data_IF_294060725517
#
_entry.id   IF_294060725517
#
_cell.length_a   1.000
_cell.length_b   1.000
_cell.length_c   1.000
_cell.angle_alpha   90.00
_cell.angle_beta   90.00
_cell.angle_gamma   90.00
#
_symmetry.space_group_name_H-M   'P 1'
#
loop_
_entity.id
_entity.type
_entity.pdbx_description
1 polymer ?
#
# COMPACT_ATOMS: atom_id res chain seq x y z
N UNK A 1 -3.86 5.92 -17.07
CA UNK A 1 -4.88 5.14 -16.38
C UNK A 1 -4.04 4.86 -15.14
N UNK A 2 -3.26 5.44 -14.52
CA UNK A 2 -2.34 4.94 -13.58
C UNK A 2 -2.97 5.91 -12.36
N UNK A 3 -3.12 7.30 -12.77
CA UNK A 3 -3.47 7.81 -11.41
C UNK A 3 -4.83 7.21 -11.18
N UNK A 4 -5.91 7.05 -12.00
CA UNK A 4 -7.30 6.57 -11.33
C UNK A 4 -7.02 5.62 -10.54
N UNK A 5 -6.49 4.47 -11.22
CA UNK A 5 -5.42 3.31 -10.20
C UNK A 5 -4.61 3.30 -8.52
N UNK A 6 -3.96 4.13 -8.79
CA UNK A 6 -3.36 5.00 -7.70
C UNK A 6 -4.84 5.37 -6.29
N UNK A 7 -5.46 6.34 -7.26
CA UNK A 7 -6.42 7.13 -6.14
C UNK A 7 -7.57 5.77 -5.93
N UNK A 8 -7.75 4.97 -6.61
CA UNK A 8 -8.87 4.09 -6.28
C UNK A 8 -7.93 2.91 -4.99
N UNK A 9 -6.40 2.49 -5.28
CA UNK A 9 -5.74 1.87 -4.14
C UNK A 9 -5.61 2.81 -3.23
N UNK A 10 -5.37 3.85 -3.01
CA UNK A 10 -5.61 4.86 -2.24
C UNK A 10 -6.81 5.03 -0.97
N UNK A 11 -8.05 5.02 -2.04
CA UNK A 11 -9.72 4.76 -1.11
C UNK A 11 -9.60 3.41 -0.56
N UNK A 12 -9.25 2.48 -1.33
CA UNK A 12 -9.11 1.17 -1.04
C UNK A 12 -8.93 0.89 0.29
N UNK A 13 -7.37 1.65 0.51
CA UNK A 13 -6.27 1.47 1.51
C UNK A 13 -7.01 2.00 3.00
N UNK A 14 -7.56 3.45 2.46
CA UNK A 14 -8.14 4.17 4.30
C UNK A 14 -9.53 2.83 4.37
N UNK A 15 -10.31 2.62 3.39
CA UNK A 15 -11.41 2.07 3.64
C UNK A 15 -11.28 0.87 4.80
N UNK A 16 -10.33 -0.30 4.05
CA UNK A 16 -9.61 -1.07 4.54
C UNK A 16 -8.98 -1.00 5.57
N UNK A 17 -7.98 0.26 6.44
CA UNK A 17 -7.41 0.55 7.35
C UNK A 17 -8.16 0.70 8.28
N UNK A 18 -9.14 1.53 8.13
CA UNK A 18 -10.69 1.81 9.26
C UNK A 18 -11.38 0.38 9.76
N UNK A 19 -11.40 -0.65 8.54
CA UNK A 19 -11.88 -1.68 8.75
C UNK A 19 -10.95 -2.95 9.94
N UNK A 20 -10.56 -3.23 9.14
CA UNK A 20 -9.43 -4.29 8.99
C UNK A 20 -7.88 -3.61 9.81
N UNK A 21 -7.88 -2.33 10.28
CA UNK A 21 -6.36 -1.86 11.32
C UNK A 21 -5.35 -1.92 10.21
N UNK A 22 -4.28 -2.21 10.19
CA UNK A 22 -2.94 -1.82 9.50
C UNK A 22 -2.53 -3.19 8.25
N UNK A 23 -3.25 -4.32 9.42
CA UNK A 23 -3.14 -5.81 8.42
C UNK A 23 -4.02 -5.05 6.68
N UNK A 24 -4.42 -3.92 6.50
CA UNK A 24 -5.35 -3.27 4.78
C UNK A 24 -4.02 -3.36 4.40
N UNK A 25 -3.02 -3.16 4.70
CA UNK A 25 -1.41 -2.57 3.38
C UNK A 25 -1.43 -3.74 2.75
N UNK A 26 -1.17 -5.18 3.36
CA UNK A 26 -0.59 -5.81 2.90
C UNK A 26 -1.80 -6.59 2.08
N UNK A 27 -2.80 -6.74 2.59
CA UNK A 27 -4.15 -7.51 1.76
C UNK A 27 -4.41 -6.54 0.49
N UNK A 28 -4.19 -5.13 0.19
CA UNK A 28 -4.09 -4.35 -0.67
C UNK A 28 -3.49 -4.61 -1.41
N UNK A 29 -2.11 -5.26 -1.16
CA UNK A 29 -0.58 -5.19 -2.03
C UNK A 29 -0.59 -6.33 -2.64
N UNK A 30 -1.58 -7.22 -1.95
CA UNK A 30 -1.45 -8.96 -2.76
C UNK A 30 -2.75 -8.55 -3.55
N UNK A 31 -3.96 -8.24 -3.16
CA UNK A 31 -5.17 -7.74 -3.92
C UNK A 31 -4.94 -7.26 -5.55
N UNK A 32 -3.75 -6.24 -5.07
CA UNK A 32 -3.46 -5.79 -6.52
C UNK A 32 -2.46 -6.58 -7.34
N UNK A 33 -1.46 -7.36 -6.88
CA UNK A 33 -0.67 -7.98 -7.53
C UNK A 33 -1.62 -8.91 -7.99
N UNK A 34 -2.53 -9.31 -7.52
CA UNK A 34 -3.37 -10.76 -7.66
C UNK A 34 -4.35 -10.53 -9.08
N UNK A 35 -4.85 -9.16 -9.24
CA UNK A 35 -5.55 -8.64 -10.46
C UNK A 35 -5.22 -8.06 -11.33
N UNK A 36 -3.79 -7.19 -10.54
CA UNK A 36 -2.92 -6.43 -12.13
C UNK A 36 -1.86 -7.44 -12.81
N UNK A 37 -1.69 -7.00 -14.13
CA UNK A 37 -0.73 -7.56 -14.92
C UNK A 37 0.88 -7.25 -13.79
N UNK A 38 1.60 -8.72 -13.75
CA UNK A 38 3.06 -8.13 -12.88
C UNK A 38 3.67 -7.34 -13.60
N UNK A 39 4.87 -6.57 -13.13
CA UNK A 39 5.42 -5.81 -13.53
C UNK A 39 5.62 -4.65 -12.29
N UNK A 40 6.68 -3.49 -12.84
CA UNK A 40 7.30 -2.10 -12.01
C UNK A 40 5.76 -1.30 -11.77
N UNK A 41 5.11 -1.45 -12.92
CA UNK A 41 4.04 -0.20 -12.63
C UNK A 41 3.11 -0.77 -11.71
N UNK A 42 2.47 -2.00 -11.80
CA UNK A 42 1.97 -1.91 -10.32
C UNK A 42 2.05 -2.10 -8.66
N UNK A 43 3.50 -2.67 -8.86
CA UNK A 43 4.56 -2.26 -7.76
C UNK A 43 4.25 -0.68 -7.36
N UNK A 44 4.83 0.14 -7.94
CA UNK A 44 4.49 1.19 -8.20
C UNK A 44 2.70 1.97 -7.72
N UNK A 45 2.08 1.81 -8.22
CA UNK A 45 0.95 1.46 -8.40
C UNK A 45 0.31 1.46 -6.72
N UNK A 46 0.43 0.54 -6.44
CA UNK A 46 0.32 -0.06 -5.04
C UNK A 46 0.83 0.62 -4.06
N UNK A 47 1.57 0.81 -4.09
CA UNK A 47 3.07 1.35 -2.86
C UNK A 47 2.71 2.75 -2.96
N UNK A 48 2.02 3.63 -4.13
CA UNK A 48 1.93 4.88 -3.92
C UNK A 48 0.68 5.18 -3.33
N UNK A 49 -0.58 4.20 -3.82
CA UNK A 49 -1.54 3.77 -4.08
C UNK A 49 -1.98 4.22 -1.81
N UNK A 50 -0.86 2.96 -1.42
CA UNK A 50 -0.94 2.88 0.04
C UNK A 50 -0.54 4.14 1.06
N UNK A 51 0.88 4.42 0.72
CA UNK A 51 1.24 5.80 0.93
C UNK A 51 0.49 6.99 1.08
N UNK A 52 -0.64 6.97 -0.40
CA UNK A 52 -1.10 8.31 -0.67
C UNK A 52 -2.70 7.86 0.48
N UNK A 53 -3.36 6.75 0.87
CA UNK A 53 -3.96 6.49 1.60
C UNK A 53 -3.50 6.90 3.09
N UNK A 54 -2.39 6.41 3.58
CA UNK A 54 -2.08 6.52 4.48
C UNK A 54 -1.77 7.88 5.34
N UNK A 55 -1.15 8.65 4.29
CA UNK A 55 -1.09 10.05 4.18
C UNK A 55 -2.78 11.15 4.61
N UNK A 56 -3.57 10.26 3.47
CA UNK A 56 -4.83 10.96 4.02
C UNK A 56 -5.55 10.20 5.63
N UNK A 57 -5.13 9.61 5.97
CA UNK A 57 -5.38 9.30 7.54
C UNK A 57 -4.59 9.84 8.81
N UNK A 58 -3.18 10.14 8.15
CA UNK A 58 -2.52 10.92 9.23
C UNK A 58 -3.37 12.36 8.56
N UNK A 59 -3.58 13.16 7.62
CA UNK A 59 -3.85 14.11 7.48
C UNK A 59 -5.26 14.50 8.02
N UNK A 60 -6.15 13.24 8.26
CA UNK A 60 -7.24 13.42 8.97
C UNK A 60 -7.21 13.48 10.83
N UNK A 61 -6.15 12.97 11.14
CA UNK A 61 -5.81 12.37 12.34
C UNK A 61 -4.93 13.82 12.75
N UNK A 62 -4.77 14.62 11.57
CA UNK A 62 -3.51 15.91 12.51
C UNK A 62 -4.74 16.78 12.54
N UNK A 63 -6.22 16.83 11.72
CA UNK A 63 -7.16 17.62 12.45
C UNK A 63 -7.84 17.78 13.98
N UNK A 64 -7.68 16.20 14.37
CA UNK A 64 -8.16 16.01 15.85
C UNK A 64 -7.40 15.63 16.88
N UNK A 65 -6.29 15.63 16.59
CA UNK A 65 -4.86 15.22 17.64
C UNK A 65 -3.49 15.83 17.76
N UNK A 66 -2.79 15.79 18.54
CA UNK A 66 -1.41 16.17 18.09
C UNK A 66 -0.66 15.47 17.99
N UNK A 67 -0.44 14.96 16.56
CA UNK A 67 0.37 14.35 15.90
C UNK A 67 1.85 14.44 16.18
N UNK A 68 1.99 15.95 16.23
CA UNK A 68 3.49 16.30 16.45
C UNK A 68 3.88 16.09 17.35
N UNK A 69 3.38 16.10 18.10
CA UNK A 69 3.90 15.97 19.69
C UNK A 69 4.05 14.30 19.79
N UNK A 70 3.39 13.38 19.36
CA UNK A 70 3.59 11.75 19.40
C UNK A 70 5.12 12.06 18.06
N UNK A 71 4.91 12.60 17.18
CA UNK A 71 6.12 12.60 16.13
C UNK A 71 7.49 13.31 17.21
N UNK A 72 7.36 14.39 18.03
CA UNK A 72 8.27 14.75 18.86
C UNK A 72 8.90 13.24 19.42
N UNK A 73 8.08 12.86 20.28
CA UNK A 73 8.11 12.33 21.22
C UNK A 73 8.77 10.71 20.93
N UNK A 74 8.09 10.33 19.80
CA UNK A 74 8.70 9.12 19.46
C UNK A 74 9.75 9.31 18.80
N UNK A 75 9.80 10.06 17.53
CA UNK A 75 11.37 10.16 16.64
C UNK A 75 12.48 9.89 17.33
N UNK A 76 12.69 10.55 18.98
CA UNK A 76 14.04 10.11 19.44
C UNK A 76 14.25 8.85 19.74
N UNK A 77 13.22 8.21 20.04
CA UNK A 77 13.79 6.66 20.21
C UNK A 77 14.17 6.02 19.34
N UNK A 78 13.85 6.31 18.07
CA UNK A 78 14.39 5.72 16.16
C UNK A 78 15.59 6.80 16.20
N UNK A 79 16.16 7.56 17.07
CA UNK A 79 17.10 8.45 17.09
C UNK A 79 16.69 9.15 15.40
N UNK A 80 15.69 9.45 15.06
CA UNK A 80 15.53 10.38 13.86
C UNK A 80 14.46 11.51 14.45
N UNK A 81 14.68 13.18 13.85
CA UNK A 81 13.42 14.32 14.19
C UNK A 81 11.72 13.61 13.91
N UNK A 82 11.23 14.17 14.34
CA UNK A 82 9.91 14.27 14.60
C UNK A 82 9.46 14.30 12.27
N UNK A 83 10.26 14.93 11.89
CA UNK A 83 9.56 15.15 10.15
C UNK A 83 9.88 13.66 9.40
N UNK A 84 11.17 13.10 9.95
CA UNK A 84 11.76 12.22 9.73
C UNK A 84 10.91 11.00 9.91
N UNK A 85 10.14 11.02 10.98
CA UNK A 85 9.39 9.66 11.81
C UNK A 85 8.36 9.74 10.78
N UNK A 86 7.69 10.87 10.67
CA UNK A 86 6.59 10.96 9.83
C UNK A 86 6.61 10.75 8.24
N UNK A 87 7.48 10.46 7.54
CA UNK A 87 8.60 10.42 6.42
C UNK A 87 8.36 9.10 6.38
N UNK A 88 9.30 8.20 7.56
CA UNK A 88 9.29 6.80 7.37
C UNK A 88 7.79 5.82 7.74
N UNK A 89 7.06 6.59 8.03
CA UNK A 89 5.60 6.11 8.75
C UNK A 89 4.86 5.90 6.96
N UNK A 90 5.03 7.11 6.43
CA UNK A 90 4.61 6.91 4.54
C UNK A 90 4.97 6.13 4.11
N UNK A 91 6.53 5.91 4.30
CA UNK A 91 7.79 4.92 3.38
C UNK A 91 6.89 3.69 3.43
N UNK A 92 7.13 2.89 4.80
CA UNK A 92 6.68 1.68 5.41
C UNK A 92 5.09 1.17 4.89
N UNK A 93 4.26 1.90 4.30
CA UNK A 93 2.94 1.11 3.81
C UNK A 93 3.37 1.22 2.36
N UNK A 94 3.90 1.71 1.76
CA UNK A 94 4.45 2.09 0.13
C UNK A 94 5.35 0.84 -0.32
N UNK A 95 6.25 0.64 1.14
CA UNK A 95 7.13 -0.43 0.53
C UNK A 95 6.39 -1.78 1.50
N UNK A 96 5.57 -1.82 2.07
CA UNK A 96 4.69 -3.58 2.24
C UNK A 96 3.95 -3.34 1.50
N UNK A 97 2.76 -2.75 0.59
CA UNK A 97 2.18 -2.85 -0.13
C UNK A 97 2.73 -3.30 -1.64
N UNK A 98 3.91 -2.48 -2.05
CA UNK A 98 4.72 -3.00 -2.97
C UNK A 98 5.22 -4.40 -2.90
N UNK A 99 5.62 -4.52 -1.92
CA UNK A 99 6.35 -5.94 -1.83
C UNK A 99 5.22 -6.80 -1.97
N UNK A 100 4.07 -6.71 -1.35
CA UNK A 100 3.02 -7.90 -0.91
C UNK A 100 2.42 -7.99 -2.55
N UNK A 101 2.64 -6.69 -3.13
CA UNK A 101 1.84 -6.48 -4.42
C UNK A 101 2.87 -7.57 -5.31
N UNK A 102 4.44 -7.12 -5.71
CA UNK A 102 5.46 -7.80 -5.95
C UNK A 102 4.90 -9.48 -6.21
N UNK A 103 5.29 -9.84 -4.77
CA UNK A 103 5.01 -11.30 -4.48
C UNK A 103 3.74 -11.93 -5.00
N UNK A 104 2.71 -11.08 -4.93
CA UNK A 104 1.50 -12.10 -5.26
C UNK A 104 1.30 -12.10 -6.71
N UNK A 105 2.10 -10.76 -7.17
CA UNK A 105 2.38 -10.54 -9.24
C UNK A 105 3.04 -12.73 -9.86
N UNK A 106 4.26 -12.66 -8.74
CA UNK A 106 4.84 -13.93 -9.61
C UNK A 106 4.33 -15.12 -8.83
N UNK A 107 3.40 -15.40 -7.93
CA UNK A 107 2.30 -16.35 -7.73
C UNK A 107 1.43 -16.83 -8.76
N UNK A 108 1.10 -15.37 -9.75
CA UNK A 108 -0.25 -16.23 -11.00
C UNK A 108 0.37 -17.15 -12.10
N UNK A 109 -0.10 -17.86 -12.30
CA UNK A 109 -0.09 -19.17 -13.16
C UNK A 109 0.31 -18.36 -14.41
N UNK A 110 1.29 -18.86 -15.63
CA UNK A 110 1.60 -18.30 -16.57
C UNK A 110 0.53 -18.55 -17.73
N UNK A 111 0.57 -17.48 -18.58
CA UNK A 111 -0.61 -17.21 -19.23
C UNK A 111 -0.46 -18.66 -20.44
N UNK A 112 0.59 -19.03 -20.75
CA UNK A 112 1.13 -20.30 -21.12
C UNK A 112 -0.17 -21.69 -20.92
N UNK A 113 -0.13 -21.93 -19.49
CA UNK A 113 -0.87 -22.83 -18.60
C UNK A 113 -2.52 -22.76 -18.68
N UNK A 114 -2.62 -21.40 -18.45
CA UNK A 114 -3.48 -21.27 -18.91
C UNK A 114 -4.52 -21.54 -20.14
N UNK A 115 -3.87 -20.97 -20.84
CA UNK A 115 -4.63 -22.02 -22.44
C UNK A 115 -4.35 -23.10 -22.70
N UNK A 116 -3.66 -24.11 -22.26
CA UNK A 116 -3.39 -25.39 -22.20
C UNK A 116 -5.15 -25.76 -21.80
N UNK A 117 -5.07 -25.36 -20.30
CA UNK A 117 -6.73 -26.03 -19.83
C UNK A 117 -7.87 -25.53 -20.80
N UNK A 118 -7.89 -24.61 -21.15
CA UNK A 118 -9.33 -23.70 -22.17
C UNK A 118 -8.85 -25.21 -23.54
N UNK A 119 -8.12 -25.31 -23.61
CA UNK A 119 -8.18 -26.70 -25.12
C UNK A 119 -8.57 -28.16 -24.79
N UNK A 120 -8.50 -28.20 -23.50
CA UNK A 120 -9.20 -29.50 -23.16
C UNK A 120 -10.61 -29.55 -22.87
N UNK A 121 -11.79 -28.57 -22.91
CA UNK A 121 -12.79 -28.60 -22.78
C UNK A 121 -13.33 -28.25 -24.14
#
# INVERSE_FOLDING_TARGET
MTYLRVVGVAAVTVVATILLGWWSVVLVGITSGLISPPGRTTVLEAGGGAALGWAAILAASALGGPIWAVAQRVGPVFGVPGPAFVAITLVFPALLAGSAALVAGELRPPPALRRLGRRKS
#
